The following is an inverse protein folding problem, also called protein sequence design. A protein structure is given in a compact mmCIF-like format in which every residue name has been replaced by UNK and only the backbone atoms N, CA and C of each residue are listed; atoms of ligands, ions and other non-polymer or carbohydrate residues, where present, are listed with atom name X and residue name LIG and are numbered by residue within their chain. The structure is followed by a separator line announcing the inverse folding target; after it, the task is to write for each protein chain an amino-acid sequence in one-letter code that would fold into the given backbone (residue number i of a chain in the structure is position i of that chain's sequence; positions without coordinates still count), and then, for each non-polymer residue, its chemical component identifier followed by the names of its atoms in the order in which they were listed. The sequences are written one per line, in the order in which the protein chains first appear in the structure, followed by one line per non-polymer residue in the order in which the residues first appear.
data_IF_350306303470
#
_entry.id   IF_350306303470
#
_cell.length_a   1.000
_cell.length_b   1.000
_cell.length_c   1.000
_cell.angle_alpha   90.00
_cell.angle_beta   90.00
_cell.angle_gamma   90.00
#
_symmetry.space_group_name_H-M   'P 1'
#
loop_
_entity.id
_entity.type
_entity.pdbx_description
1 polymer ?
#
# COMPACT_ATOMS: atom_id res chain seq x y z
N UNK A 1 38.46 -4.31 -6.19
CA UNK A 1 37.51 -4.96 -5.25
C UNK A 1 36.65 -3.66 -4.97
N UNK A 2 35.23 -3.97 -5.35
CA UNK A 2 34.42 -2.86 -4.94
C UNK A 2 33.37 -3.83 -3.73
N UNK A 3 33.69 -2.93 -2.69
CA UNK A 3 32.80 -3.66 -1.56
C UNK A 3 31.60 -3.77 -1.54
N UNK A 4 31.18 -4.75 -2.06
CA UNK A 4 29.59 -5.36 -2.28
C UNK A 4 28.25 -5.35 -0.88
N UNK A 5 29.06 -4.71 0.07
CA UNK A 5 28.87 -4.39 1.54
C UNK A 5 28.92 -2.94 2.26
N UNK A 6 29.17 -2.23 1.18
CA UNK A 6 29.16 -0.71 1.59
C UNK A 6 27.23 0.20 2.24
N UNK A 7 27.30 -0.39 3.25
CA UNK A 7 26.28 0.49 3.81
C UNK A 7 25.90 1.87 3.72
N UNK A 8 24.55 1.97 3.25
CA UNK A 8 23.83 3.58 2.23
C UNK A 8 24.09 4.32 3.56
N UNK A 9 25.05 5.54 3.76
CA UNK A 9 24.41 6.84 4.29
C UNK A 9 23.51 7.84 3.90
N UNK A 10 22.51 8.01 5.27
CA UNK A 10 21.34 8.16 4.96
C UNK A 10 21.49 9.84 5.23
N UNK A 11 20.65 10.91 5.27
CA UNK A 11 20.31 12.08 5.79
C UNK A 11 18.97 11.88 5.89
N UNK A 12 18.30 11.61 7.48
CA UNK A 12 17.27 11.82 7.53
C UNK A 12 16.58 13.46 8.21
N UNK A 13 15.96 13.80 7.69
CA UNK A 13 15.30 15.39 7.34
C UNK A 13 13.90 15.54 7.67
N UNK A 14 13.55 15.70 8.53
CA UNK A 14 11.96 15.76 9.24
C UNK A 14 11.47 16.77 9.65
N UNK A 15 10.14 17.22 8.98
CA UNK A 15 9.14 18.61 9.09
C UNK A 15 8.28 17.94 10.60
N UNK A 16 8.96 18.61 11.65
CA UNK A 16 8.39 18.60 13.05
C UNK A 16 6.60 18.73 12.90
N UNK A 17 5.94 19.22 11.69
CA UNK A 17 4.50 20.16 11.89
C UNK A 17 3.81 18.73 11.42
N UNK A 18 4.40 17.97 10.24
CA UNK A 18 3.64 17.35 9.37
C UNK A 18 4.04 15.41 10.03
N UNK A 19 4.50 15.12 11.00
CA UNK A 19 4.84 14.10 11.89
C UNK A 19 4.53 14.09 13.03
N UNK A 20 4.28 12.97 13.75
CA UNK A 20 3.55 13.11 15.13
C UNK A 20 4.77 12.31 15.71
N UNK A 21 5.21 13.29 17.10
CA UNK A 21 6.36 12.83 17.83
C UNK A 21 6.45 11.12 18.33
N UNK A 22 5.33 10.35 17.90
CA UNK A 22 5.01 9.16 18.79
C UNK A 22 6.29 7.89 17.32
N UNK A 23 5.83 8.56 16.44
CA UNK A 23 6.14 8.21 15.21
C UNK A 23 7.52 8.05 15.01
N UNK A 24 8.83 8.21 15.54
CA UNK A 24 9.58 8.68 15.58
C UNK A 24 10.91 8.03 15.61
N UNK A 25 10.42 6.93 16.50
CA UNK A 25 11.20 5.38 16.57
C UNK A 25 11.01 4.77 15.59
N UNK A 26 9.92 4.03 15.44
CA UNK A 26 9.43 3.15 14.94
C UNK A 26 10.16 3.79 12.78
N UNK A 27 10.05 4.94 13.30
CA UNK A 27 10.11 5.41 11.52
C UNK A 27 12.22 5.55 11.38
N UNK A 28 12.57 5.98 12.20
CA UNK A 28 13.96 5.47 12.75
C UNK A 28 14.03 4.17 12.30
N UNK A 29 13.63 3.65 12.92
CA UNK A 29 13.81 1.53 12.62
C UNK A 29 13.99 1.32 11.29
N UNK A 30 12.49 1.56 10.71
CA UNK A 30 12.08 1.68 9.31
C UNK A 30 13.12 1.81 8.16
N UNK A 31 13.68 3.44 8.46
CA UNK A 31 14.88 4.03 7.74
C UNK A 31 15.85 3.46 8.04
N UNK A 32 16.65 2.20 9.26
CA UNK A 32 17.43 1.66 8.93
C UNK A 32 17.72 0.74 8.28
N UNK A 33 16.49 -0.06 7.85
CA UNK A 33 16.66 -1.28 6.20
C UNK A 33 16.99 -0.53 5.10
N UNK A 34 17.33 0.38 5.42
CA UNK A 34 17.65 1.13 3.79
C UNK A 34 19.11 1.83 4.07
N UNK A 35 19.34 1.71 4.88
CA UNK A 35 20.68 2.40 5.21
C UNK A 35 20.96 3.00 6.47
N UNK A 36 22.38 3.97 6.60
CA UNK A 36 22.60 4.49 8.78
C UNK A 36 21.78 5.42 8.40
N UNK A 37 21.24 6.33 9.56
CA UNK A 37 21.31 7.50 9.66
C UNK A 37 21.94 8.14 10.05
N UNK A 38 22.99 8.49 9.48
CA UNK A 38 24.21 9.24 9.76
C UNK A 38 23.87 10.68 10.32
N UNK A 39 22.99 11.33 9.63
CA UNK A 39 22.43 13.38 9.88
C UNK A 39 20.92 12.70 10.28
N UNK A 40 21.02 13.41 11.31
CA UNK A 40 19.26 13.22 12.01
C UNK A 40 19.00 14.70 11.78
N UNK A 41 18.01 15.50 11.24
CA UNK A 41 17.75 16.70 11.55
C UNK A 41 16.10 16.73 11.62
N UNK A 42 15.69 17.53 12.66
CA UNK A 42 14.00 18.17 12.68
C UNK A 42 13.90 19.60 12.74
N UNK A 43 12.82 20.02 12.01
CA UNK A 43 13.03 21.23 11.71
C UNK A 43 11.65 21.98 11.93
N UNK A 44 11.66 23.03 13.01
CA UNK A 44 10.57 23.11 13.40
C UNK A 44 10.42 24.60 14.32
N UNK A 45 9.57 25.23 14.61
CA UNK A 45 9.35 26.24 15.50
C UNK A 45 9.46 25.53 17.08
N UNK A 46 10.44 25.60 17.66
CA UNK A 46 10.26 24.91 19.16
C UNK A 46 9.65 25.66 20.48
N UNK A 47 9.75 26.97 19.65
CA UNK A 47 8.75 28.09 20.89
C UNK A 47 7.60 27.55 21.06
N UNK A 48 6.80 26.96 20.05
CA UNK A 48 5.01 26.46 20.11
C UNK A 48 5.20 25.36 21.42
N UNK A 49 4.23 25.41 22.29
CA UNK A 49 3.73 24.67 23.33
C UNK A 49 3.16 22.92 22.57
N UNK A 50 2.88 23.30 21.06
CA UNK A 50 3.10 21.61 20.63
C UNK A 50 4.18 21.04 20.72
N UNK A 51 5.19 21.65 20.91
CA UNK A 51 6.62 20.96 20.59
C UNK A 51 7.05 20.34 22.12
N UNK A 52 6.27 20.44 23.08
CA UNK A 52 6.86 19.84 24.29
C UNK A 52 7.28 18.25 24.38
N UNK A 53 6.12 17.62 23.23
CA UNK A 53 6.38 15.73 23.51
C UNK A 53 7.89 15.67 22.98
N UNK A 54 8.52 16.54 21.69
CA UNK A 54 9.82 15.83 21.27
C UNK A 54 10.63 15.90 22.09
N UNK A 55 10.54 16.85 23.46
CA UNK A 55 11.80 17.00 23.73
C UNK A 55 12.45 15.42 23.98
N UNK A 56 12.03 15.14 24.76
CA UNK A 56 12.64 12.94 25.47
C UNK A 56 12.47 12.56 24.05
N UNK A 57 11.76 12.30 23.31
CA UNK A 57 12.05 11.63 21.73
C UNK A 57 13.47 12.39 20.81
N UNK A 58 13.99 13.34 20.61
CA UNK A 58 14.76 13.82 20.36
C UNK A 58 16.43 13.59 20.85
N UNK A 59 16.22 13.37 22.17
CA UNK A 59 17.50 13.21 22.88
C UNK A 59 17.52 11.37 22.98
N UNK A 60 16.59 10.44 23.15
CA UNK A 60 17.10 9.43 22.88
C UNK A 60 17.15 9.10 21.09
N UNK A 61 16.67 9.47 20.62
CA UNK A 61 17.25 9.25 18.87
C UNK A 61 18.29 9.85 18.19
N UNK A 62 18.56 10.87 18.95
CA UNK A 62 19.73 11.47 18.35
C UNK A 62 19.68 12.35 17.55
N UNK A 63 18.63 12.88 17.70
CA UNK A 63 18.36 14.12 16.68
C UNK A 63 18.33 15.53 16.82
N UNK A 64 18.85 16.22 15.55
CA UNK A 64 19.38 17.92 16.24
C UNK A 64 18.01 18.66 15.78
N UNK A 65 17.46 19.07 16.96
CA UNK A 65 16.30 19.93 16.08
C UNK A 65 16.73 21.34 15.72
N UNK A 66 16.78 22.02 14.57
CA UNK A 66 16.79 22.93 13.97
C UNK A 66 16.11 24.09 14.27
N UNK A 67 15.76 24.99 14.99
CA UNK A 67 15.19 26.05 15.03
C UNK A 67 14.59 26.85 13.89
N UNK A 68 13.39 27.53 14.05
CA UNK A 68 12.79 28.57 12.66
C UNK A 68 11.79 29.01 13.32
N UNK A 69 12.19 30.86 13.57
CA UNK A 69 10.47 31.52 14.13
C UNK A 69 9.69 31.47 12.93
N UNK A 70 8.43 31.15 13.17
CA UNK A 70 6.99 31.33 12.46
C UNK A 70 7.11 33.11 12.36
N UNK A 71 7.04 33.89 12.05
CA UNK A 71 6.86 35.04 11.86
C UNK A 71 5.05 35.46 11.79
N UNK A 72 4.33 34.64 11.08
CA UNK A 72 3.25 34.57 10.61
C UNK A 72 2.86 32.58 10.31
N UNK A 73 1.17 33.20 11.20
CA UNK A 73 1.30 30.98 10.71
C UNK A 73 1.07 31.29 9.43
N UNK A 74 1.17 29.80 8.84
CA UNK A 74 1.69 29.33 7.19
C UNK A 74 2.35 29.80 6.49
N UNK A 75 3.38 30.10 7.05
CA UNK A 75 4.69 30.07 6.05
C UNK A 75 5.35 28.70 6.08
N UNK A 76 6.17 28.60 4.92
CA UNK A 76 7.26 27.65 5.07
C UNK A 76 8.69 27.80 5.33
N UNK A 77 8.78 28.50 6.38
CA UNK A 77 10.14 29.19 7.17
C UNK A 77 10.69 28.07 7.75
N UNK A 78 10.32 26.49 7.88
CA UNK A 78 11.11 25.57 8.89
C UNK A 78 10.93 25.11 7.18
N UNK A 79 10.41 24.83 6.23
CA UNK A 79 10.28 24.22 4.71
C UNK A 79 11.65 24.82 3.86
N UNK A 80 12.03 25.77 4.12
CA UNK A 80 13.13 26.52 3.69
C UNK A 80 14.32 26.48 3.97
N UNK A 81 14.67 26.00 5.69
CA UNK A 81 15.69 25.66 6.36
C UNK A 81 15.85 24.40 6.00
N UNK A 82 14.59 23.42 5.92
CA UNK A 82 14.94 22.03 5.87
C UNK A 82 15.55 22.36 3.87
N UNK A 83 14.95 22.60 2.87
CA UNK A 83 15.70 22.90 1.50
C UNK A 83 17.19 23.32 1.69
N UNK A 84 17.03 24.25 2.41
CA UNK A 84 18.80 25.12 2.70
C UNK A 84 19.73 23.95 3.04
N UNK A 85 19.53 23.49 3.80
CA UNK A 85 20.22 22.58 5.08
C UNK A 85 20.09 21.36 4.20
N UNK A 86 19.69 20.55 3.49
CA UNK A 86 19.52 19.24 2.77
C UNK A 86 20.23 19.36 1.28
N UNK A 87 20.98 20.83 0.47
CA UNK A 87 21.46 21.12 -0.11
C UNK A 87 23.00 21.12 0.22
N UNK A 88 22.82 21.75 1.29
CA UNK A 88 24.43 22.09 2.06
C UNK A 88 24.98 20.78 2.42
N UNK A 89 23.92 19.12 2.97
CA UNK A 89 24.55 18.38 3.21
C UNK A 89 24.76 17.37 1.71
N UNK A 90 23.76 17.58 1.02
CA UNK A 90 24.05 17.11 -0.50
C UNK A 90 25.88 17.17 -1.14
N UNK A 91 26.53 19.04 -1.44
CA UNK A 91 27.28 19.10 -1.71
C UNK A 91 28.68 19.02 -0.31
N UNK A 92 27.93 18.36 1.20
CA UNK A 92 29.24 17.58 1.64
C UNK A 92 29.87 16.74 1.44
N UNK A 93 29.22 15.81 0.25
CA UNK A 93 29.65 14.54 0.06
C UNK A 93 29.79 13.32 1.35
N UNK A 94 28.84 13.77 1.99
CA UNK A 94 29.28 12.54 3.45
C UNK A 94 27.75 11.81 3.17
N UNK A 95 26.83 12.23 2.16
CA UNK A 95 25.84 10.88 2.58
C UNK A 95 25.35 10.00 0.96
N UNK A 96 24.64 9.45 1.32
CA UNK A 96 24.51 8.23 -0.07
C UNK A 96 22.88 8.26 -0.37
N UNK A 97 22.46 8.65 0.38
CA UNK A 97 20.93 9.46 0.20
C UNK A 97 20.28 10.23 1.34
N UNK A 98 18.68 10.76 0.82
CA UNK A 98 18.17 11.67 1.80
C UNK A 98 16.91 10.57 2.23
N UNK A 99 16.54 10.80 3.84
CA UNK A 99 15.12 10.40 3.69
C UNK A 99 14.33 11.78 4.09
N UNK A 100 13.33 12.28 3.20
CA UNK A 100 12.82 13.37 3.54
C UNK A 100 11.23 13.17 4.59
N UNK A 101 11.14 13.18 5.61
CA UNK A 101 9.97 13.00 6.51
C UNK A 101 9.09 13.70 6.39
N UNK A 102 8.13 14.15 5.76
CA UNK A 102 6.87 15.36 5.15
C UNK A 102 5.46 14.61 4.47
N UNK A 103 4.67 15.29 4.90
CA UNK A 103 3.24 14.80 3.51
C UNK A 103 2.90 16.20 2.42
N UNK A 104 3.90 17.49 3.20
CA UNK A 104 4.19 18.55 2.09
C UNK A 104 4.17 18.14 0.63
N UNK A 105 3.51 18.77 -0.55
CA UNK A 105 3.77 18.97 -1.82
C UNK A 105 4.84 19.65 -2.24
N UNK A 106 5.28 20.57 -1.49
CA UNK A 106 6.42 21.56 -1.58
C UNK A 106 7.85 21.10 -1.52
N UNK A 107 8.45 20.16 -1.34
CA UNK A 107 9.45 19.14 -1.05
C UNK A 107 9.61 18.46 -2.26
N UNK A 108 8.42 18.74 -3.42
CA UNK A 108 8.80 17.64 -4.52
C UNK A 108 9.98 18.11 -5.25
N UNK A 109 10.69 19.35 -5.59
CA UNK A 109 11.24 19.58 -6.11
C UNK A 109 12.64 19.95 -5.58
N UNK A 110 12.83 19.22 -4.03
CA UNK A 110 13.86 18.96 -3.53
C UNK A 110 14.20 17.44 -3.72
N UNK A 111 13.64 16.39 -3.77
CA UNK A 111 13.37 15.24 -3.81
C UNK A 111 14.16 14.86 -5.43
N UNK A 112 13.23 15.59 -6.53
CA UNK A 112 13.59 15.47 -7.94
C UNK A 112 15.13 15.93 -7.77
N UNK A 113 15.71 17.07 -7.60
CA UNK A 113 17.23 17.72 -7.28
C UNK A 113 18.27 16.54 -6.84
N UNK A 114 17.66 16.11 -5.79
CA UNK A 114 18.69 15.25 -4.91
C UNK A 114 18.33 13.87 -5.62
N UNK A 115 17.73 13.61 -6.85
CA UNK A 115 17.85 12.20 -7.20
C UNK A 115 18.80 12.73 -8.53
N UNK A 116 18.68 13.51 -9.40
CA UNK A 116 19.12 13.86 -10.51
C UNK A 116 20.72 14.13 -9.60
N UNK A 117 20.68 14.42 -8.58
CA UNK A 117 22.19 14.47 -8.53
C UNK A 117 22.98 13.00 -7.90
N UNK A 118 22.10 12.06 -8.17
CA UNK A 118 22.30 10.34 -7.79
C UNK A 118 22.03 10.11 -6.60
N UNK A 119 21.23 10.93 -5.51
CA UNK A 119 21.34 10.40 -4.12
C UNK A 119 19.56 9.66 -4.21
N UNK A 120 19.89 8.38 -3.22
CA UNK A 120 18.54 8.00 -3.25
C UNK A 120 17.59 8.62 -2.54
N UNK A 121 16.44 8.56 -2.76
CA UNK A 121 15.10 9.67 -2.18
C UNK A 121 14.31 8.40 -1.16
N UNK A 122 14.37 8.50 -0.10
CA UNK A 122 13.10 8.03 0.79
C UNK A 122 11.81 8.73 1.09
N UNK A 123 10.92 8.93 0.50
CA UNK A 123 9.84 9.60 0.93
C UNK A 123 8.91 9.09 2.38
N UNK A 124 8.72 9.56 3.65
CA UNK A 124 8.22 9.18 4.53
C UNK A 124 6.69 10.21 4.57
N UNK A 125 5.23 9.64 4.59
CA UNK A 125 4.39 10.88 4.84
C UNK A 125 3.16 9.94 4.98
N UNK A 126 2.36 10.93 5.38
CA UNK A 126 0.79 10.24 5.87
C UNK A 126 0.35 9.45 4.56
N UNK A 127 -0.78 8.94 4.57
CA UNK A 127 -1.54 8.22 2.90
C UNK A 127 -2.12 9.66 2.42
N UNK A 128 -2.44 10.58 2.72
CA UNK A 128 -2.84 12.07 2.66
C UNK A 128 -2.07 12.57 1.42
N UNK A 129 -0.73 12.22 1.40
CA UNK A 129 0.49 12.92 0.60
C UNK A 129 0.00 12.89 -0.78
N UNK A 130 0.18 14.16 -1.36
CA UNK A 130 0.03 14.32 -2.88
C UNK A 130 0.98 13.38 -3.66
N UNK A 131 0.54 12.86 -4.92
CA UNK A 131 0.93 12.12 -5.57
C UNK A 131 2.47 12.54 -6.33
N UNK A 132 2.22 13.62 -6.53
CA UNK A 132 3.90 14.63 -6.82
C UNK A 132 4.76 14.43 -6.07
N UNK A 133 4.62 14.38 -4.85
CA UNK A 133 5.68 13.83 -3.86
C UNK A 133 6.51 12.79 -3.95
N UNK A 134 4.75 11.67 -3.97
CA UNK A 134 5.44 10.62 -3.76
C UNK A 134 5.96 10.27 -5.02
N UNK A 135 5.76 10.08 -6.36
CA UNK A 135 6.38 10.10 -7.24
C UNK A 135 8.04 10.45 -7.86
N UNK A 136 8.13 11.66 -7.00
CA UNK A 136 8.90 12.49 -7.08
C UNK A 136 10.21 11.26 -6.29
N UNK A 137 9.79 10.81 -5.15
CA UNK A 137 11.04 9.43 -4.96
C UNK A 137 11.49 8.01 -5.13
N UNK A 138 12.07 7.28 -5.06
CA UNK A 138 12.86 6.23 -5.73
C UNK A 138 11.88 5.26 -4.25
N UNK A 139 11.32 5.44 -3.41
CA UNK A 139 10.42 5.11 -2.35
C UNK A 139 9.77 5.90 -1.30
N UNK A 140 8.82 5.43 -1.66
CA UNK A 140 7.42 6.05 -0.37
C UNK A 140 7.52 4.97 0.91
N UNK A 141 7.45 5.76 1.86
CA UNK A 141 6.72 4.87 2.91
C UNK A 141 5.51 5.46 3.68
N UNK A 142 4.38 5.11 3.63
CA UNK A 142 2.92 5.71 4.43
C UNK A 142 3.20 5.61 6.08
N UNK A 143 3.09 6.22 6.77
CA UNK A 143 3.33 6.49 8.72
C UNK A 143 2.26 5.13 8.59
N UNK A 144 1.50 5.10 8.53
CA UNK A 144 0.04 4.59 8.92
C UNK A 144 0.40 3.23 8.60
N UNK A 145 2.14 2.61 8.11
CA UNK A 145 2.25 0.97 8.24
C UNK A 145 3.48 1.06 9.29
N UNK A 146 3.83 2.13 9.85
CA UNK A 146 4.85 1.92 10.91
C UNK A 146 4.25 1.37 11.96
N UNK A 147 2.95 1.32 12.48
CA UNK A 147 2.30 0.87 13.96
C UNK A 147 1.48 -0.34 13.76
N UNK A 148 1.66 -1.10 12.17
CA UNK A 148 0.51 -1.94 12.56
C UNK A 148 1.44 -3.25 13.25
N UNK A 149 1.24 -4.23 13.82
CA UNK A 149 1.58 -5.26 14.66
C UNK A 149 0.90 -6.38 13.42
N UNK A 150 2.12 -6.72 12.67
CA UNK A 150 1.44 -7.92 11.67
C UNK A 150 1.90 -9.24 12.37
N UNK A 151 0.99 -9.49 12.55
CA UNK A 151 0.66 -11.08 13.11
C UNK A 151 0.89 -11.91 11.69
N UNK A 152 2.21 -12.37 11.46
CA UNK A 152 2.59 -13.48 10.58
C UNK A 152 1.58 -14.42 10.81
N UNK A 153 0.34 -14.78 10.34
CA UNK A 153 -0.36 -15.96 10.07
C UNK A 153 0.50 -17.31 9.58
N UNK A 154 0.90 -18.46 9.78
CA UNK A 154 1.64 -18.98 9.16
C UNK A 154 0.87 -19.63 7.81
N UNK A 155 1.24 -19.87 6.75
CA UNK A 155 0.60 -20.00 5.34
C UNK A 155 -0.18 -21.46 5.25
N UNK A 156 -0.23 -22.27 6.47
CA UNK A 156 -1.11 -23.61 6.48
C UNK A 156 -2.46 -23.38 7.11
N UNK A 157 -2.70 -22.83 7.95
CA UNK A 157 -4.25 -22.27 8.21
C UNK A 157 -5.31 -21.36 7.11
N UNK A 158 -5.40 -21.41 6.16
CA UNK A 158 -6.26 -20.75 5.00
C UNK A 158 -7.11 -21.99 5.05
N UNK A 159 -7.78 -22.67 5.74
CA UNK A 159 -8.80 -23.63 5.96
C UNK A 159 -9.80 -23.86 7.10
N UNK A 160 -10.38 -22.37 7.21
CA UNK A 160 -11.97 -22.06 7.77
C UNK A 160 -12.11 -19.98 7.87
N UNK A 161 -13.17 -19.82 7.30
CA UNK A 161 -13.05 -18.53 7.31
C UNK A 161 -13.93 -17.96 8.80
N UNK A 162 -12.65 -17.33 9.32
CA UNK A 162 -12.93 -16.39 10.09
C UNK A 162 -12.09 -15.95 10.90
N UNK A 163 -12.05 -14.83 9.96
CA UNK A 163 -11.51 -13.78 10.34
C UNK A 163 -12.01 -12.68 11.13
N UNK A 164 -11.79 -12.72 12.53
CA UNK A 164 -11.75 -11.70 13.50
C UNK A 164 -11.14 -10.28 13.17
N UNK A 165 -12.63 -9.42 13.49
CA UNK A 165 -11.81 -7.98 12.95
C UNK A 165 -10.92 -7.26 14.16
N UNK A 166 -10.48 -7.07 13.10
CA UNK A 166 -9.34 -5.58 13.24
C UNK A 166 -9.59 -4.36 12.55
N UNK A 167 -10.70 -3.58 12.72
CA UNK A 167 -11.06 -2.71 12.12
C UNK A 167 -10.11 -1.80 11.93
N UNK A 168 -9.44 -1.05 10.92
CA UNK A 168 -10.05 -0.02 9.72
C UNK A 168 -9.61 -0.07 8.77
N UNK A 169 -9.93 -0.72 7.37
CA UNK A 169 -10.43 -0.83 6.64
C UNK A 169 -8.97 -1.59 5.23
N UNK A 170 -8.82 -2.72 5.73
CA UNK A 170 -7.95 -3.44 4.69
C UNK A 170 -8.59 -3.22 3.49
N UNK A 171 -8.06 -2.09 2.48
CA UNK A 171 -8.49 -2.26 1.42
C UNK A 171 -7.81 -3.44 0.58
N UNK A 172 -8.81 -3.43 -0.23
CA UNK A 172 -9.06 -4.97 -1.50
C UNK A 172 -7.73 -4.75 -2.10
N UNK A 173 -6.60 -4.94 -2.48
CA UNK A 173 -5.92 -4.99 -3.57
C UNK A 173 -6.90 -4.72 -5.03
N UNK A 174 -6.25 -3.23 -5.56
CA UNK A 174 -6.98 -2.48 -6.47
C UNK A 174 -6.91 -3.07 -7.29
N UNK A 175 -7.32 -2.93 -8.65
CA UNK A 175 -7.34 -3.57 -10.10
C UNK A 175 -6.45 -3.31 -10.80
N UNK A 176 -5.83 -1.40 -10.12
CA UNK A 176 -5.13 -0.96 -10.91
C UNK A 176 -3.22 -1.93 -10.51
N UNK A 177 -3.41 -2.00 -9.24
CA UNK A 177 -1.99 -2.86 -8.44
C UNK A 177 -2.02 -4.06 -9.17
N UNK A 178 -2.80 -5.02 -9.61
CA UNK A 178 -3.34 -6.29 -9.78
C UNK A 178 -3.00 -6.13 -11.50
N UNK A 179 -3.52 -5.27 -12.40
CA UNK A 179 -2.35 -5.00 -13.48
C UNK A 179 -1.08 -4.32 -13.56
N UNK A 180 -0.62 -3.31 -12.61
CA UNK A 180 0.91 -3.15 -12.20
C UNK A 180 1.80 -4.44 -11.88
N UNK A 181 1.12 -5.12 -11.43
CA UNK A 181 2.05 -6.84 -11.34
C UNK A 181 1.94 -7.23 -12.04
N UNK A 182 0.61 -7.61 -13.02
CA UNK A 182 0.50 -8.70 -14.41
C UNK A 182 1.64 -7.98 -15.34
N UNK A 183 1.28 -6.43 -15.29
CA UNK A 183 2.55 -6.10 -16.76
C UNK A 183 3.95 -6.36 -16.44
N UNK A 184 4.52 -5.88 -14.58
CA UNK A 184 5.57 -6.31 -14.95
C UNK A 184 6.20 -7.78 -15.00
N UNK A 185 4.99 -8.46 -14.11
CA UNK A 185 5.41 -10.16 -14.48
C UNK A 185 5.57 -10.22 -16.25
N UNK A 186 4.69 -9.94 -16.82
CA UNK A 186 5.10 -10.25 -18.43
C UNK A 186 6.33 -9.39 -18.86
N UNK A 187 6.91 -8.37 -18.36
CA UNK A 187 8.21 -7.84 -18.73
C UNK A 187 9.46 -8.25 -18.60
N UNK A 188 9.00 -9.45 -17.28
CA UNK A 188 10.59 -10.15 -16.91
C UNK A 188 10.12 -11.91 -16.64
N UNK A 189 8.98 -12.28 -17.68
CA UNK A 189 8.50 -14.00 -17.61
C UNK A 189 9.75 -14.25 -18.47
N UNK A 190 10.26 -15.24 -18.72
CA UNK A 190 10.81 -16.34 -19.41
C UNK A 190 9.76 -16.74 -20.73
N UNK A 191 10.32 -17.91 -21.55
CA UNK A 191 9.24 -18.10 -22.22
C UNK A 191 8.37 -19.26 -22.08
N UNK A 192 8.71 -20.20 -20.44
CA UNK A 192 7.64 -20.49 -20.29
C UNK A 192 6.55 -19.74 -18.99
N UNK A 193 6.98 -18.25 -19.15
CA UNK A 193 5.61 -17.57 -18.33
C UNK A 193 5.75 -16.81 -16.82
N UNK A 194 7.26 -17.36 -16.60
CA UNK A 194 7.82 -17.67 -15.28
C UNK A 194 8.37 -16.56 -14.99
N UNK A 195 8.24 -15.70 -13.91
CA UNK A 195 9.54 -14.77 -13.41
C UNK A 195 9.92 -14.67 -12.17
N UNK A 196 10.94 -14.31 -11.84
CA UNK A 196 11.12 -13.97 -10.37
C UNK A 196 10.89 -13.27 -9.70
N UNK A 197 10.64 -13.84 -8.29
CA UNK A 197 10.02 -13.01 -7.65
C UNK A 197 10.67 -11.69 -7.05
N UNK A 198 11.98 -12.02 -6.99
CA UNK A 198 12.92 -10.45 -6.02
C UNK A 198 12.96 -9.72 -7.46
N UNK A 199 12.84 -9.65 -8.75
CA UNK A 199 13.02 -8.73 -9.97
C UNK A 199 11.73 -8.27 -10.03
N UNK A 200 10.50 -8.99 -9.83
CA UNK A 200 9.34 -8.96 -10.30
C UNK A 200 9.26 -7.21 -9.03
N UNK A 201 9.50 -8.13 -7.78
CA UNK A 201 9.33 -7.02 -6.89
C UNK A 201 10.09 -5.51 -7.09
N UNK A 202 11.23 -5.43 -7.43
CA UNK A 202 11.85 -5.00 -7.39
C UNK A 202 11.50 -3.70 -8.47
N UNK A 203 10.91 -4.20 -9.58
CA UNK A 203 10.41 -3.29 -10.57
C UNK A 203 8.90 -2.81 -10.62
N UNK A 204 8.62 -3.52 -9.47
CA UNK A 204 7.08 -3.11 -8.92
C UNK A 204 7.68 -1.52 -8.00
N UNK A 205 8.48 -1.78 -7.23
CA UNK A 205 9.15 -1.18 -6.35
C UNK A 205 9.30 0.44 -7.28
N UNK A 206 10.12 0.51 -8.69
CA UNK A 206 10.31 1.32 -9.33
C UNK A 206 9.56 2.12 -9.90
N UNK A 207 8.17 1.28 -10.47
CA UNK A 207 7.04 1.96 -10.79
C UNK A 207 6.25 2.28 -10.13
N UNK A 208 6.30 2.21 -8.83
CA UNK A 208 5.19 2.51 -7.72
C UNK A 208 5.92 2.52 -6.73
N UNK A 209 6.58 3.34 -6.38
CA UNK A 209 7.32 3.99 -5.32
C UNK A 209 6.86 3.82 -3.85
N UNK A 210 5.48 3.95 -3.26
CA UNK A 210 4.81 3.62 -2.29
C UNK A 210 4.41 2.21 -2.08
N UNK A 211 4.49 1.18 -3.09
CA UNK A 211 4.09 0.01 -3.01
C UNK A 211 5.09 -0.50 -2.02
N UNK A 212 3.99 -1.10 -1.30
CA UNK A 212 4.56 -2.31 0.05
C UNK A 212 3.23 -3.20 0.75
N UNK A 213 3.44 -4.21 0.17
CA UNK A 213 1.92 -5.35 1.04
C UNK A 213 1.79 -5.25 2.33
N UNK A 214 2.28 -4.20 3.41
CA UNK A 214 1.53 -3.87 4.38
C UNK A 214 0.54 -2.79 4.39
N UNK A 215 0.50 -1.85 3.08
CA UNK A 215 -0.46 -1.36 2.86
C UNK A 215 -2.03 -1.65 2.34
N UNK A 216 -1.84 -2.91 2.18
CA UNK A 216 -2.93 -3.85 1.45
C UNK A 216 -3.13 -5.14 3.04
N UNK A 217 -2.54 -4.96 4.01
CA UNK A 217 -2.90 -5.73 4.76
C UNK A 217 -1.81 -7.13 4.39
N UNK A 218 -0.73 -7.18 4.44
CA UNK A 218 -0.18 -8.32 4.19
C UNK A 218 1.54 -7.67 4.55
N UNK A 219 1.77 -8.63 5.64
CA UNK A 219 3.75 -8.48 6.65
C UNK A 219 4.59 -8.74 4.86
N UNK A 220 4.35 -9.80 4.26
CA UNK A 220 5.18 -9.52 3.06
C UNK A 220 4.58 -9.88 1.41
N UNK A 221 5.40 -9.46 0.39
CA UNK A 221 4.72 -9.56 -0.79
C UNK A 221 4.11 -11.09 -1.50
N UNK A 222 5.11 -12.28 -1.03
CA UNK A 222 4.55 -13.80 -0.92
C UNK A 222 3.44 -13.93 -0.35
N UNK A 223 2.85 -13.90 0.88
CA UNK A 223 1.33 -13.68 1.35
C UNK A 223 0.23 -12.84 0.54
N UNK A 224 1.05 -11.70 0.06
CA UNK A 224 -0.26 -10.77 -0.63
C UNK A 224 -0.32 -11.90 -1.93
N UNK A 225 0.45 -12.08 -2.32
CA UNK A 225 0.59 -12.63 -3.95
C UNK A 225 -0.36 -14.35 -4.26
N UNK A 226 -0.17 -15.09 -2.76
CA UNK A 226 -0.98 -16.06 -2.31
C UNK A 226 -2.59 -15.87 -2.13
N UNK A 227 -2.43 -15.13 -1.69
CA UNK A 227 -4.44 -14.31 -1.82
C UNK A 227 -4.94 -13.82 -2.79
N UNK A 228 -3.92 -13.58 -3.91
CA UNK A 228 -4.51 -12.98 -5.28
C UNK A 228 -4.29 -14.82 -6.25
N UNK A 229 -4.69 -15.56 -5.48
CA UNK A 229 -4.35 -16.80 -6.13
C UNK A 229 -5.40 -17.25 -7.71
N UNK A 230 -6.43 -15.90 -7.78
CA UNK A 230 -7.67 -15.78 -8.92
C UNK A 230 -6.48 -15.56 -10.22
N UNK A 231 -5.58 -14.96 -9.40
CA UNK A 231 -4.71 -14.07 -11.06
C UNK A 231 -3.30 -14.55 -11.25
N UNK A 232 -2.66 -15.33 -9.93
CA UNK A 232 -1.32 -15.72 -10.05
C UNK A 232 -1.41 -16.49 -9.47
N UNK A 233 -0.28 -17.56 -10.07
CA UNK A 233 0.61 -18.70 -9.85
C UNK A 233 1.70 -18.35 -9.64
N UNK A 234 2.11 -18.91 -7.89
CA UNK A 234 3.71 -18.98 -7.29
C UNK A 234 4.52 -20.77 -7.19
N UNK A 235 5.65 -20.68 -7.30
CA UNK A 235 6.17 -21.81 -7.57
C UNK A 235 7.01 -21.31 -6.33
N UNK A 236 7.62 -22.13 -5.43
CA UNK A 236 8.78 -22.03 -4.71
C UNK A 236 9.49 -23.44 -4.78
N UNK A 237 10.68 -22.71 -5.33
CA UNK A 237 11.77 -23.78 -5.72
C UNK A 237 13.03 -23.91 -4.32
N UNK A 238 13.02 -25.22 -3.67
CA UNK A 238 14.50 -25.18 -2.95
C UNK A 238 15.75 -25.23 -3.84
N UNK A 239 16.43 -24.33 -3.39
CA UNK A 239 18.31 -24.94 -3.49
C UNK A 239 19.12 -25.71 -3.31
N UNK A 240 20.04 -25.70 -3.65
CA UNK A 240 21.20 -27.00 -2.39
C UNK A 240 21.51 -26.54 -1.55
N UNK A 241 21.26 -25.35 -1.16
CA UNK A 241 21.77 -24.03 0.00
C UNK A 241 20.17 -23.60 0.82
N UNK A 242 20.54 -24.74 2.21
CA UNK A 242 19.55 -25.38 2.85
C UNK A 242 18.11 -23.70 3.37
N UNK A 243 18.78 -22.55 3.29
CA UNK A 243 18.42 -21.20 3.61
C UNK A 243 17.68 -20.03 2.70
N UNK A 244 17.70 -20.81 1.01
CA UNK A 244 17.51 -19.94 -0.22
C UNK A 244 16.42 -20.79 -0.82
N UNK A 245 15.38 -20.47 -0.50
CA UNK A 245 14.16 -20.25 -1.53
C UNK A 245 14.22 -19.56 -2.32
N UNK A 246 13.86 -19.65 -3.91
CA UNK A 246 13.60 -18.92 -4.43
C UNK A 246 12.84 -19.48 -5.11
N UNK A 247 12.22 -17.78 -5.29
CA UNK A 247 10.28 -17.90 -5.52
C UNK A 247 10.02 -17.53 -7.13
N UNK A 248 9.43 -17.95 -7.95
CA UNK A 248 8.75 -17.88 -9.33
C UNK A 248 7.06 -17.47 -9.19
N UNK A 249 6.64 -16.01 -10.07
CA UNK A 249 5.43 -15.72 -10.19
C UNK A 249 5.09 -15.85 -11.42
N UNK A 250 4.17 -16.79 -12.13
CA UNK A 250 3.08 -16.32 -13.59
C UNK A 250 1.92 -15.86 -13.36
N UNK A 251 1.51 -15.36 -14.20
CA UNK A 251 0.07 -14.92 -14.57
C UNK A 251 -0.90 -16.55 -14.75
N UNK A 252 -1.79 -16.84 -14.13
CA UNK A 252 -2.67 -17.94 -14.06
C UNK A 252 -3.57 -17.80 -15.68
N UNK A 253 -3.08 -19.10 -16.11
CA UNK A 253 -3.77 -18.88 -17.64
C UNK A 253 -5.31 -19.49 -17.72
N UNK A 254 -6.37 -18.05 -17.94
CA UNK A 254 -7.46 -18.31 -17.86
C UNK A 254 -8.01 -19.53 -19.14
N UNK A 255 -7.70 -21.00 -18.34
CA UNK A 255 -8.50 -21.99 -19.23
C UNK A 255 -9.39 -21.77 -19.45
N UNK A 256 -10.10 -21.50 -21.06
CA UNK A 256 -11.56 -21.53 -21.26
C UNK A 256 -11.86 -23.18 -20.81
N UNK A 257 -12.93 -22.84 -20.11
CA UNK A 257 -13.79 -23.95 -20.31
C UNK A 257 -14.21 -25.02 -21.58
N UNK A 258 -13.62 -25.82 -22.08
CA UNK A 258 -13.90 -26.78 -22.88
C UNK A 258 -15.06 -27.04 -23.15
N UNK A 259 -16.21 -26.52 -24.10
CA UNK A 259 -17.72 -26.40 -24.09
C UNK A 259 -17.89 -28.02 -24.05
N UNK A 260 -18.07 -28.60 -23.02
CA UNK A 260 -18.31 -30.53 -23.14
C UNK A 260 -19.52 -30.58 -22.74
N UNK A 261 -20.51 -30.37 -23.31
CA UNK A 261 -21.91 -31.16 -23.49
C UNK A 261 -22.85 -30.79 -24.16
N UNK A 262 -22.38 -31.28 -25.59
CA UNK A 262 -23.89 -31.44 -26.48
C UNK A 262 -24.51 -32.90 -26.36
N UNK A 263 -25.54 -32.78 -25.21
CA UNK A 263 -26.44 -33.48 -25.05
C UNK A 263 -26.27 -34.57 -26.41
N UNK A 264 -26.22 -35.95 -26.33
CA UNK A 264 -27.24 -36.66 -27.19
C UNK A 264 -28.01 -37.00 -27.23
N UNK A 265 -29.08 -37.15 -28.61
CA UNK A 265 -30.69 -37.39 -28.40
C UNK A 265 -30.51 -38.62 -27.58
N UNK A 266 -31.94 -39.13 -26.60
CA UNK A 266 -32.71 -40.17 -26.49
C UNK A 266 -33.57 -40.94 -27.47
N UNK A 267 -33.10 -42.20 -27.53
CA UNK A 267 -33.88 -42.50 -28.48
C UNK A 267 -35.77 -42.74 -28.00
N UNK A 268 -36.23 -42.20 -28.98
CA UNK A 268 -38.14 -42.57 -28.77
C UNK A 268 -38.34 -44.27 -28.75
N UNK A 269 -38.96 -44.67 -27.06
CA UNK A 269 -39.19 -45.89 -27.42
C UNK A 269 -40.93 -45.76 -27.27
N UNK A 270 -41.74 -45.88 -28.17
CA UNK A 270 -43.26 -46.17 -27.83
C UNK A 270 -44.01 -46.76 -27.17
N UNK A 271 -45.40 -46.12 -26.78
CA UNK A 271 -46.97 -47.47 -26.39
C UNK A 271 -47.15 -47.94 -25.36
N UNK A 272 -48.38 -47.62 -24.88
CA UNK A 272 -48.90 -48.26 -23.58
C UNK A 272 -50.31 -47.30 -23.13
N UNK A 273 -51.13 -47.90 -24.06
CA UNK A 273 -52.68 -47.48 -23.25
C UNK A 273 -53.05 -47.56 -21.87
N UNK A 274 -53.91 -46.89 -21.49
CA UNK A 274 -55.55 -47.24 -20.71
C UNK A 274 -55.24 -46.89 -18.68
N UNK A 275 -55.62 -46.49 -18.16
CA UNK A 275 -57.49 -46.01 -18.21
C UNK A 275 -57.80 -45.42 -16.75
N UNK A 276 -58.89 -44.41 -16.89
CA UNK A 276 -59.47 -43.46 -15.94
C UNK A 276 -59.78 -43.55 -14.10
N UNK A 277 -59.51 -43.01 -13.71
CA UNK A 277 -60.84 -42.35 -12.36
C UNK A 277 -60.41 -41.60 -11.61
N UNK A 278 -61.94 -40.97 -11.16
CA UNK A 278 -62.22 -39.90 -10.33
C UNK A 278 -62.12 -39.30 -9.24
N UNK A 279 -61.59 -38.26 -9.16
CA UNK A 279 -62.04 -37.40 -7.60
C UNK A 279 -61.34 -36.07 -7.45
N UNK A 280 -61.47 -34.73 -7.48
CA UNK A 280 -62.33 -34.12 -6.63
C UNK A 280 -61.46 -33.63 -5.32
N UNK A 281 -60.82 -32.68 -4.86
CA UNK A 281 -61.53 -31.13 -4.75
C UNK A 281 -61.12 -29.99 -4.33
N UNK A 282 -60.81 -28.85 -4.57
CA UNK A 282 -60.71 -27.57 -3.78
C UNK A 282 -59.31 -27.33 -3.86
N UNK A 283 -58.84 -26.02 -3.44
CA UNK A 283 -59.61 -24.39 -3.02
C UNK A 283 -58.47 -23.56 -3.28
N UNK A 284 -58.13 -22.87 -3.75
CA UNK A 284 -57.47 -21.30 -3.60
C UNK A 284 -57.08 -20.36 -4.94
N UNK A 285 -57.86 -19.45 -4.58
CA UNK A 285 -57.77 -18.57 -6.09
C UNK A 285 -57.38 -16.80 -5.58
N UNK A 286 -56.52 -16.54 -6.27
CA UNK A 286 -56.15 -15.30 -7.00
C UNK A 286 -55.50 -14.80 -5.81
N UNK A 287 -53.85 -13.34 -6.26
CA UNK A 287 -54.38 -12.71 -6.90
C UNK A 287 -54.99 -11.70 -6.40
N UNK A 288 -53.66 -10.14 -6.07
CA UNK A 288 -53.15 -9.86 -7.04
C UNK A 288 -52.44 -8.59 -6.49
N UNK A 289 -51.50 -7.59 -7.05
CA UNK A 289 -50.87 -6.77 -6.81
C UNK A 289 -51.85 -5.71 -6.72
N UNK A 290 -51.35 -4.23 -6.11
CA UNK A 290 -51.00 -2.98 -6.63
C UNK A 290 -50.12 -2.04 -6.64
N UNK A 291 -50.04 -1.58 -7.44
CA UNK A 291 -49.07 -0.18 -7.92
C UNK A 291 -49.32 1.00 -7.45
N UNK A 292 -47.75 1.36 -6.93
CA UNK A 292 -47.62 3.42 -7.17
C UNK A 292 -48.88 4.59 -6.95
N UNK A 293 -48.56 5.28 -5.59
CA UNK A 293 -48.80 6.74 -6.27
C UNK A 293 -48.10 7.89 -4.70
N UNK A 294 -47.64 8.68 -5.86
CA UNK A 294 -46.72 9.73 -5.18
C UNK A 294 -47.17 10.57 -4.11
N UNK A 295 -45.72 11.16 -3.25
CA UNK A 295 -45.74 12.21 -2.40
C UNK A 295 -45.52 13.64 -2.70
N UNK A 296 -46.93 14.56 -2.47
CA UNK A 296 -46.42 16.12 -2.59
C UNK A 296 -46.17 16.69 -1.48
N UNK A 297 -45.54 18.12 -2.09
CA UNK A 297 -45.09 18.91 -0.28
C UNK A 297 -45.56 19.51 0.22
N UNK A 298 -45.33 19.50 1.23
CA UNK A 298 -45.69 20.92 1.83
C UNK A 298 -44.39 21.05 3.09
N UNK A 299 -43.92 22.68 2.71
CA UNK A 299 -43.01 23.05 3.75
C UNK A 299 -42.81 23.56 5.05
N UNK A 300 -42.13 23.61 5.81
CA UNK A 300 -42.12 25.15 6.82
C UNK A 300 -41.24 26.22 6.44
N UNK A 301 -41.49 27.15 6.71
CA UNK A 301 -40.80 28.49 6.75
C UNK A 301 -40.57 29.30 8.04
N UNK A 302 -39.49 29.60 8.39
CA UNK A 302 -39.12 30.99 9.29
C UNK A 302 -39.49 31.35 10.59
N UNK A 303 -38.91 31.91 11.59
CA UNK A 303 -37.62 32.97 11.60
C UNK A 303 -37.34 32.47 13.13
N UNK A 304 -35.75 33.15 13.33
CA UNK A 304 -35.41 34.13 13.85
C UNK A 304 -34.87 33.87 15.63
N UNK A 305 -33.58 34.56 15.41
CA UNK A 305 -33.05 35.60 16.77
C UNK A 305 -32.35 34.15 17.52
N UNK A 306 -30.96 34.68 18.14
CA UNK A 306 -30.41 36.06 17.95
C UNK A 306 -28.61 35.86 18.10
#
# INVERSE_FOLDING_TARGET
MIDDNKELKLAVLIDAENVPYHNVKSMLEEIAKYGVPTTKRIYGDWTRSQTSGWKGVLLENAITPIQQYSYTSGKNSSDSAMIIDAMDILYSGKVDGFCLVSSDSDFTRLAIRLRESGMRVIGIGEKKTPNPFITACDKFIFLEILNAPFEETPAEEVRSGTFMPVQKSLQSVDKETINLISSTINDLADEDGWAFLGDVGSLINKKKPEFDPRNYGFGKLTPMLKALNKNFEIDERKTEKANIKLVYIRIRKVIPESPAALRKPVPQSSAGQKSASRKQSGAGKSGAKPAASKPTETRPADPQKK
#
